data_IF_685081616545
#
_entry.id   IF_685081616545
#
_cell.length_a   1.000
_cell.length_b   1.000
_cell.length_c   1.000
_cell.angle_alpha   90.00
_cell.angle_beta   90.00
_cell.angle_gamma   90.00
#
_symmetry.space_group_name_H-M   'P 1'
#
loop_
_entity.id
_entity.type
_entity.pdbx_description
1 polymer ?
#
# COMPACT_ATOMS: atom_id res chain seq x y z
N UNK A 1 12.05 14.23 52.67
CA UNK A 1 12.18 15.23 51.46
C UNK A 1 12.84 14.15 50.35
N UNK A 2 13.84 13.90 50.45
CA UNK A 2 15.06 12.92 49.17
C UNK A 2 14.40 12.12 48.69
N UNK A 3 12.99 11.05 49.39
CA UNK A 3 12.01 10.14 48.76
C UNK A 3 11.02 10.51 47.75
N UNK A 4 10.81 11.79 48.04
CA UNK A 4 9.96 12.42 47.19
C UNK A 4 10.32 12.76 45.57
N UNK A 5 11.94 13.29 45.98
CA UNK A 5 12.67 13.69 44.75
C UNK A 5 12.93 12.61 44.01
N UNK A 6 12.76 11.42 44.54
CA UNK A 6 13.35 10.41 43.88
C UNK A 6 11.89 9.54 42.91
N UNK A 7 10.86 9.51 43.46
CA UNK A 7 9.68 9.15 42.71
C UNK A 7 9.49 10.34 41.58
N UNK A 8 9.90 11.33 41.78
CA UNK A 8 9.71 12.54 40.73
C UNK A 8 10.62 12.35 39.10
N UNK A 9 11.45 11.37 39.61
CA UNK A 9 12.57 12.18 38.66
C UNK A 9 12.09 10.07 37.41
N UNK A 10 11.08 9.11 38.24
CA UNK A 10 10.99 7.95 37.45
C UNK A 10 9.92 8.16 36.83
N UNK A 11 8.72 8.94 37.09
CA UNK A 11 7.71 9.06 36.14
C UNK A 11 8.24 10.01 34.65
N UNK A 12 9.26 10.83 34.69
CA UNK A 12 9.82 11.49 33.60
C UNK A 12 10.29 10.59 31.94
N UNK A 13 10.30 9.46 32.25
CA UNK A 13 11.09 8.67 31.22
C UNK A 13 10.19 7.80 30.37
N UNK A 14 8.74 7.76 30.83
CA UNK A 14 7.52 7.71 29.76
C UNK A 14 6.95 8.39 29.16
N UNK A 15 8.27 8.98 28.05
CA UNK A 15 7.37 9.30 26.72
C UNK A 15 6.60 8.54 26.25
N UNK A 16 5.85 8.27 25.77
CA UNK A 16 4.98 7.54 24.65
C UNK A 16 6.22 7.44 23.16
N UNK A 17 6.84 6.35 23.10
CA UNK A 17 7.14 6.70 22.08
C UNK A 17 5.85 6.58 20.78
N UNK A 18 6.60 8.02 19.65
CA UNK A 18 5.99 8.30 18.77
C UNK A 18 5.71 6.79 18.15
N UNK A 19 4.80 5.92 18.04
CA UNK A 19 4.17 5.07 17.22
C UNK A 19 3.71 5.28 15.92
N UNK A 20 5.10 5.36 14.81
CA UNK A 20 5.22 5.56 13.26
C UNK A 20 3.84 4.97 13.16
N UNK A 21 2.99 5.42 12.30
CA UNK A 21 1.93 4.25 11.78
C UNK A 21 2.23 3.31 11.12
N UNK A 22 2.47 2.04 11.45
CA UNK A 22 3.28 0.97 11.06
C UNK A 22 2.31 0.54 9.77
N UNK A 23 2.35 0.20 7.95
CA UNK A 23 1.43 -0.21 7.37
C UNK A 23 1.64 -1.74 7.34
N UNK A 24 0.41 -1.79 6.89
CA UNK A 24 0.53 -3.59 6.31
C UNK A 24 1.79 -4.24 6.01
N UNK A 25 2.37 -3.68 5.55
CA UNK A 25 3.93 -4.45 4.98
C UNK A 25 4.92 -3.77 5.26
N UNK A 26 5.13 -2.98 6.45
CA UNK A 26 6.32 -2.99 7.32
C UNK A 26 7.35 -3.60 7.69
N UNK A 27 6.32 -4.50 8.17
CA UNK A 27 7.34 -5.92 8.92
C UNK A 27 7.98 -6.65 7.47
N UNK A 28 6.96 -7.08 6.83
CA UNK A 28 7.24 -7.80 5.34
C UNK A 28 8.37 -7.16 4.59
N UNK A 29 8.26 -5.83 4.38
CA UNK A 29 9.47 -4.78 3.91
C UNK A 29 10.86 -5.05 4.44
N UNK A 30 10.74 -4.75 5.78
CA UNK A 30 11.99 -4.38 6.81
C UNK A 30 12.32 -6.16 6.82
N UNK A 31 11.92 -7.06 6.84
CA UNK A 31 12.49 -8.95 6.67
C UNK A 31 13.46 -9.30 5.52
N UNK A 32 12.53 -8.57 4.38
CA UNK A 32 13.07 -9.43 2.79
C UNK A 32 13.59 -8.08 2.16
N UNK A 33 13.56 -6.91 2.63
CA UNK A 33 13.92 -6.04 1.18
C UNK A 33 15.23 -6.19 1.33
N UNK A 34 16.05 -6.53 -0.01
CA UNK A 34 17.28 -6.44 -0.32
C UNK A 34 17.97 -8.13 -0.02
N UNK A 35 17.25 -8.52 -0.02
CA UNK A 35 16.95 -9.84 0.14
C UNK A 35 17.11 -11.21 -1.76
N UNK A 36 18.00 -11.72 -1.55
CA UNK A 36 17.95 -12.54 -2.95
C UNK A 36 16.63 -12.64 -3.38
N UNK A 37 15.91 -13.13 -4.46
CA UNK A 37 14.69 -12.86 -5.74
C UNK A 37 13.80 -11.98 -4.98
N UNK A 38 14.41 -10.89 -4.19
CA UNK A 38 13.62 -9.58 -4.29
C UNK A 38 13.38 -8.38 -4.58
N UNK A 39 12.75 -7.99 -5.28
CA UNK A 39 13.00 -6.67 -5.83
C UNK A 39 12.10 -5.43 -4.71
N UNK A 40 12.74 -4.52 -3.75
CA UNK A 40 11.97 -3.58 -2.91
C UNK A 40 11.86 -2.40 -3.17
N UNK A 41 10.68 -1.78 -3.43
CA UNK A 41 10.95 -0.26 -3.50
C UNK A 41 10.14 0.79 -2.44
N UNK A 42 10.70 1.71 -2.14
CA UNK A 42 10.35 2.76 -0.84
C UNK A 42 10.43 4.15 -1.27
N UNK A 43 9.20 4.64 -1.84
CA UNK A 43 9.32 5.83 -2.12
C UNK A 43 8.52 6.72 -0.60
N UNK A 44 9.71 7.96 -0.52
CA UNK A 44 9.21 8.31 0.89
C UNK A 44 8.08 9.76 0.43
N UNK A 45 7.49 10.52 1.89
CA UNK A 45 7.04 11.55 1.32
C UNK A 45 7.46 12.89 0.58
N UNK A 46 8.85 12.75 1.05
CA UNK A 46 9.88 13.76 0.19
C UNK A 46 9.78 13.43 -1.48
N UNK A 47 9.92 12.46 -2.01
CA UNK A 47 10.06 12.31 -3.48
C UNK A 47 8.85 12.71 -3.53
N UNK A 48 7.78 12.66 -3.15
CA UNK A 48 6.06 12.87 -3.76
C UNK A 48 6.11 14.23 -3.80
N UNK A 49 6.13 15.16 -2.75
CA UNK A 49 6.28 16.89 -2.67
C UNK A 49 7.34 17.09 -3.60
N UNK A 50 8.72 16.64 -3.80
CA UNK A 50 9.35 16.87 -5.03
C UNK A 50 9.16 16.85 -6.58
N UNK A 51 8.08 15.70 -6.69
CA UNK A 51 7.57 15.66 -8.31
C UNK A 51 6.14 16.66 -8.27
N UNK A 52 5.33 16.54 -6.87
CA UNK A 52 4.10 17.35 -6.94
C UNK A 52 4.57 19.12 -7.10
N UNK A 53 5.83 19.71 -6.34
CA UNK A 53 6.17 21.00 -6.63
C UNK A 53 6.45 20.89 -8.18
N UNK A 54 6.64 20.51 -9.04
CA UNK A 54 6.88 20.50 -10.45
C UNK A 54 5.92 20.94 -11.01
N UNK A 55 6.19 22.48 -11.72
CA UNK A 55 4.86 23.02 -12.30
C UNK A 55 4.94 22.79 -13.67
N UNK A 56 3.67 21.89 -13.46
CA UNK A 56 3.03 20.84 -15.23
C UNK A 56 1.84 22.08 -15.21
N UNK A 57 1.94 23.34 -14.97
CA UNK A 57 0.83 23.81 -15.52
C UNK A 57 0.53 23.85 -17.36
N UNK A 58 1.42 24.19 -17.95
CA UNK A 58 1.21 23.80 -19.73
C UNK A 58 1.02 22.28 -19.93
N UNK A 59 0.63 21.47 -19.17
CA UNK A 59 0.41 20.06 -19.24
C UNK A 59 -1.20 19.76 -19.51
N UNK A 60 -1.47 19.22 -20.35
CA UNK A 60 -2.97 18.50 -20.82
C UNK A 60 -3.52 17.91 -19.36
N UNK A 61 -5.16 18.14 -19.14
CA UNK A 61 -5.80 17.76 -18.72
C UNK A 61 -5.49 16.95 -17.83
N UNK A 62 -5.25 15.46 -18.41
CA UNK A 62 -4.89 13.93 -17.20
C UNK A 62 -3.56 14.96 -16.60
N UNK A 63 -2.51 15.44 -17.25
CA UNK A 63 -1.01 15.79 -16.04
C UNK A 63 -1.34 16.58 -14.73
N UNK A 64 -2.68 17.36 -15.17
CA UNK A 64 -3.14 17.81 -14.24
C UNK A 64 -4.12 16.72 -12.90
N UNK A 65 -4.80 15.54 -13.59
CA UNK A 65 -5.38 14.98 -12.41
C UNK A 65 -4.45 13.90 -11.95
N UNK A 66 -3.42 13.66 -12.49
CA UNK A 66 -2.00 12.64 -11.90
C UNK A 66 -1.39 13.54 -11.19
N UNK A 67 -1.61 14.86 -11.23
CA UNK A 67 -0.54 15.64 -9.84
C UNK A 67 -1.62 15.56 -8.60
N UNK A 68 -2.44 16.26 -9.00
CA UNK A 68 -3.91 15.69 -8.15
C UNK A 68 -3.68 14.45 -7.03
N UNK A 69 -3.47 13.63 -7.94
CA UNK A 69 -3.77 12.10 -7.34
C UNK A 69 -2.38 12.11 -6.72
N UNK A 70 -0.77 12.24 -7.21
CA UNK A 70 0.51 12.34 -6.52
C UNK A 70 0.12 12.82 -4.99
N UNK A 71 -0.38 14.30 -4.92
CA UNK A 71 -0.37 15.14 -4.05
C UNK A 71 -1.19 14.29 -2.53
N UNK A 72 -2.23 13.67 -3.03
CA UNK A 72 -2.59 13.01 -2.14
C UNK A 72 -1.73 11.84 -1.38
N UNK A 73 -0.98 10.84 -1.90
CA UNK A 73 -0.15 10.05 -1.83
C UNK A 73 1.32 10.97 -0.64
N UNK A 74 1.41 9.64 0.29
CA UNK A 74 2.43 10.47 1.64
C UNK A 74 3.40 9.25 1.36
N UNK A 75 3.30 8.25 0.62
CA UNK A 75 3.83 6.95 0.84
C UNK A 75 3.58 5.87 -0.07
N UNK A 76 4.78 5.49 -0.94
CA UNK A 76 4.47 4.39 -1.80
C UNK A 76 6.03 2.97 -1.22
N UNK A 77 4.98 1.49 -0.57
CA UNK A 77 6.24 0.05 -0.50
C UNK A 77 5.72 -0.31 -1.22
N UNK A 78 6.87 -1.34 -2.10
CA UNK A 78 6.34 -2.34 -2.76
C UNK A 78 7.55 -3.57 -2.34
N UNK A 79 7.20 -4.94 -2.48
CA UNK A 79 7.90 -5.75 -2.25
C UNK A 79 7.46 -6.60 -3.50
N UNK A 80 8.24 -6.91 -4.63
CA UNK A 80 8.12 -7.99 -5.90
C UNK A 80 9.30 -9.25 -5.31
N UNK A 81 8.61 -10.19 -5.58
CA UNK A 81 9.15 -11.33 -5.07
C UNK A 81 8.99 -12.30 -6.47
N UNK A 82 10.01 -12.70 -7.15
CA UNK A 82 10.25 -13.40 -8.59
C UNK A 82 11.99 -14.07 -8.19
N UNK A 83 11.38 -15.41 -7.80
CA UNK A 83 12.42 -16.10 -7.36
C UNK A 83 13.19 -16.88 -8.58
N UNK A 84 14.07 -17.48 -9.22
CA UNK A 84 14.53 -18.67 -9.99
C UNK A 84 13.61 -19.84 -9.90
N UNK A 85 13.58 -19.95 -11.29
CA UNK A 85 12.67 -21.37 -11.44
C UNK A 85 13.06 -22.47 -10.50
N UNK A 86 11.89 -22.94 -9.90
CA UNK A 86 12.26 -24.37 -8.92
C UNK A 86 12.51 -23.25 -7.45
N UNK A 87 12.43 -22.34 -7.53
CA UNK A 87 12.65 -21.91 -5.98
C UNK A 87 12.12 -21.06 -5.68
N UNK A 88 11.46 -21.30 -3.91
CA UNK A 88 10.20 -20.63 -3.52
C UNK A 88 10.25 -20.30 -2.16
N UNK A 89 9.45 -19.15 -1.34
CA UNK A 89 10.13 -18.74 -0.48
C UNK A 89 8.40 -18.89 0.36
N UNK A 90 8.32 -20.09 0.64
CA UNK A 90 7.33 -20.44 1.51
C UNK A 90 6.75 -19.81 2.67
N UNK A 91 7.31 -19.37 3.79
CA UNK A 91 7.65 -18.24 4.68
C UNK A 91 7.03 -17.05 4.04
N UNK A 92 7.31 -16.45 3.33
CA UNK A 92 7.09 -15.10 2.21
C UNK A 92 5.80 -15.48 1.60
N UNK A 93 5.30 -16.36 0.73
CA UNK A 93 4.01 -16.36 0.62
C UNK A 93 2.98 -16.80 1.58
N UNK A 94 3.20 -17.66 2.59
CA UNK A 94 2.17 -17.12 3.69
C UNK A 94 1.90 -15.97 4.54
N UNK A 95 3.01 -15.52 4.69
CA UNK A 95 2.71 -14.29 5.16
C UNK A 95 2.22 -13.33 4.28
N UNK A 96 2.49 -13.21 2.99
CA UNK A 96 1.57 -12.72 2.55
C UNK A 96 -0.14 -13.19 1.95
N UNK A 97 -0.20 -14.33 1.72
CA UNK A 97 -1.44 -14.84 1.92
C UNK A 97 -2.30 -14.35 2.82
N UNK A 98 -1.63 -14.22 4.35
CA UNK A 98 -1.85 -13.58 5.46
C UNK A 98 -2.71 -12.02 5.75
N UNK A 99 -2.31 -11.44 4.82
CA UNK A 99 -2.02 -9.92 4.49
C UNK A 99 -3.20 -9.73 4.11
N UNK A 100 -4.31 -11.03 3.66
CA UNK A 100 -5.39 -10.81 3.12
C UNK A 100 -7.00 -10.71 4.17
N UNK A 101 -5.90 -11.01 5.56
CA UNK A 101 -6.93 -11.07 6.52
C UNK A 101 -6.53 -9.99 7.17
N UNK A 102 -5.89 -8.68 7.34
CA UNK A 102 -5.23 -7.68 8.14
C UNK A 102 -6.16 -7.02 8.73
N UNK A 103 -6.13 -7.05 9.95
CA UNK A 103 -7.24 -6.06 10.82
C UNK A 103 -7.27 -4.70 10.46
N UNK A 104 -8.30 -4.48 10.44
CA UNK A 104 -9.10 -2.22 9.76
C UNK A 104 -8.50 -2.25 8.89
N UNK A 105 -8.70 -3.49 7.24
CA UNK A 105 -8.82 -3.20 6.02
C UNK A 105 -10.05 -3.62 5.83
N UNK A 106 -10.97 -2.95 4.70
CA UNK A 106 -11.90 -3.85 3.70
C UNK A 106 -11.36 -4.01 2.23
N UNK A 107 -11.77 -5.37 2.03
CA UNK A 107 -11.29 -5.77 0.84
C UNK A 107 -12.58 -4.74 -0.55
N UNK A 108 -11.68 -4.42 -1.23
CA UNK A 108 -12.34 -3.33 -2.13
C UNK A 108 -13.37 -4.03 -3.74
N UNK A 109 -12.10 -5.44 -3.63
CA UNK A 109 -11.73 -5.65 -5.02
C UNK A 109 -10.98 -7.42 -4.88
N UNK A 110 -11.55 -8.02 -5.61
CA UNK A 110 -10.81 -9.26 -5.38
C UNK A 110 -10.96 -9.67 -7.03
N UNK A 111 -9.86 -10.26 -7.77
CA UNK A 111 -9.80 -11.40 -9.08
C UNK A 111 -8.95 -12.49 -8.85
N UNK A 112 -9.67 -13.62 -9.41
CA UNK A 112 -9.21 -14.78 -9.26
C UNK A 112 -9.06 -15.10 -10.70
N UNK A 113 -7.91 -15.38 -11.26
CA UNK A 113 -7.47 -16.14 -12.77
C UNK A 113 -7.03 -17.14 -13.22
N UNK A 114 -7.37 -18.56 -12.76
CA UNK A 114 -6.71 -19.70 -12.51
C UNK A 114 -5.98 -19.48 -11.46
N UNK A 115 -4.38 -19.69 -11.37
CA UNK A 115 -3.51 -19.66 -10.85
C UNK A 115 -3.20 -18.22 -9.42
N UNK A 116 -4.02 -17.36 -10.69
CA UNK A 116 -3.20 -15.83 -10.19
C UNK A 116 -4.95 -15.48 -9.49
N UNK A 117 -4.43 -14.70 -8.03
CA UNK A 117 -5.15 -13.99 -7.09
C UNK A 117 -4.91 -12.41 -7.11
N UNK A 118 -5.47 -11.40 -7.34
CA UNK A 118 -5.60 -9.89 -7.56
C UNK A 118 -6.12 -9.35 -6.08
N UNK A 119 -5.60 -8.70 -5.04
CA UNK A 119 -7.10 -8.27 -4.18
C UNK A 119 -6.25 -6.78 -3.75
N UNK A 120 -7.06 -5.92 -3.75
CA UNK A 120 -7.38 -4.50 -3.42
C UNK A 120 -7.83 -4.19 -2.35
N UNK A 121 -7.54 -4.03 -1.05
CA UNK A 121 -7.80 -4.06 0.49
C UNK A 121 -7.42 -2.32 0.53
N UNK A 122 -8.35 -2.00 1.56
CA UNK A 122 -8.25 0.06 1.94
C UNK A 122 -8.46 -0.03 3.44
N UNK A 123 -7.87 0.98 4.07
CA UNK A 123 -8.06 1.14 4.97
C UNK A 123 -8.57 2.82 5.38
N UNK A 124 -9.41 2.81 5.39
CA UNK A 124 -10.12 3.72 6.04
C UNK A 124 -10.26 4.87 7.18
N UNK A 125 -9.98 5.91 7.18
CA UNK A 125 -10.21 6.72 8.83
C UNK A 125 -11.31 7.07 9.27
N UNK A 126 -11.34 8.02 10.04
CA UNK A 126 -12.11 8.03 10.96
C UNK A 126 -13.18 9.33 9.99
N UNK A 127 -13.04 10.15 9.34
CA UNK A 127 -13.76 11.20 8.15
C UNK A 127 -13.89 10.20 6.77
N UNK A 128 -13.45 9.00 6.36
CA UNK A 128 -13.97 8.28 5.39
C UNK A 128 -13.28 8.41 4.32
N UNK A 129 -11.51 9.63 4.60
CA UNK A 129 -10.67 9.17 3.61
C UNK A 129 -9.67 7.70 3.69
N UNK A 130 -9.45 7.47 2.31
CA UNK A 130 -8.32 6.52 2.63
C UNK A 130 -7.02 6.42 3.12
N UNK A 131 -6.48 6.07 4.25
CA UNK A 131 -5.04 6.08 4.99
C UNK A 131 -4.22 5.71 4.22
N UNK A 132 -4.47 3.79 3.92
CA UNK A 132 -3.57 2.87 3.18
C UNK A 132 -4.34 2.43 2.02
N UNK A 133 -4.06 2.10 1.09
CA UNK A 133 -4.09 1.04 -0.01
C UNK A 133 -3.21 -0.24 -0.12
N UNK A 134 -3.72 -1.15 0.10
CA UNK A 134 -2.69 -2.27 0.14
C UNK A 134 -3.52 -3.19 -1.24
N UNK A 135 -2.57 -3.64 -2.37
CA UNK A 135 -2.68 -4.26 -3.58
C UNK A 135 -1.68 -5.52 -3.22
N UNK A 136 -2.32 -6.94 -3.66
CA UNK A 136 -1.59 -8.24 -3.17
C UNK A 136 -1.72 -9.03 -4.70
N UNK A 137 -0.74 -9.35 -5.03
CA UNK A 137 -1.05 -10.37 -6.40
C UNK A 137 -0.02 -11.35 -6.17
N UNK A 138 -0.94 -12.53 -5.92
CA UNK A 138 -0.46 -13.75 -5.84
C UNK A 138 -0.07 -14.86 -6.88
N UNK A 139 0.56 -15.35 -7.31
CA UNK A 139 0.88 -16.45 -8.37
C UNK A 139 1.46 -17.69 -7.24
N UNK A 140 1.54 -18.95 -8.28
CA UNK A 140 2.37 -19.81 -7.57
C UNK A 140 3.30 -19.96 -6.48
N UNK A 141 4.30 -19.29 -7.39
CA UNK A 141 6.04 -19.43 -7.03
C UNK A 141 6.18 -17.66 -6.76
N UNK A 142 5.40 -16.40 -7.39
CA UNK A 142 5.65 -14.92 -7.62
C UNK A 142 4.80 -14.33 -6.47
N UNK A 143 5.36 -13.19 -5.98
CA UNK A 143 3.76 -12.24 -5.33
C UNK A 143 4.53 -10.91 -5.32
N UNK A 144 3.30 -10.43 -5.79
CA UNK A 144 3.95 -8.58 -5.50
C UNK A 144 2.93 -7.91 -4.68
N UNK A 145 3.06 -7.06 -3.22
CA UNK A 145 2.62 -6.55 -2.96
C UNK A 145 3.04 -5.01 -2.37
N UNK A 146 2.14 -4.45 -2.57
CA UNK A 146 2.26 -3.14 -2.45
C UNK A 146 1.42 -2.05 -1.48
N UNK A 147 2.08 -1.15 -0.65
CA UNK A 147 1.26 -0.13 0.21
C UNK A 147 1.53 1.34 0.04
N UNK A 148 -0.01 1.93 -0.19
CA UNK A 148 0.24 2.87 -0.63
C UNK A 148 -0.39 3.86 0.59
N UNK A 149 0.17 4.75 1.04
CA UNK A 149 -0.40 5.67 1.93
C UNK A 149 -0.43 6.97 1.86
N UNK A 150 -1.84 7.38 2.50
CA UNK A 150 -1.81 9.19 2.10
C UNK A 150 -3.43 9.39 2.89
N UNK A 151 -3.86 10.45 2.27
CA UNK A 151 -4.99 10.89 2.66
C UNK A 151 -5.62 11.11 1.24
N UNK A 152 -6.30 10.08 0.60
CA UNK A 152 -6.87 9.79 -0.56
C UNK A 152 -8.13 9.63 -0.90
N UNK A 153 -8.66 10.15 -1.42
CA UNK A 153 -9.90 10.12 -2.04
C UNK A 153 -10.34 8.85 -2.42
N UNK A 154 -11.87 7.92 -2.12
CA UNK A 154 -11.94 6.86 -3.29
C UNK A 154 -11.76 6.70 -5.02
N UNK A 155 -11.82 7.93 -5.08
CA UNK A 155 -11.48 8.11 -6.59
C UNK A 155 -10.46 7.84 -7.19
N UNK A 156 -9.15 7.71 -6.44
CA UNK A 156 -7.78 7.00 -6.31
C UNK A 156 -7.96 5.86 -6.83
N UNK A 157 -8.82 4.89 -6.51
CA UNK A 157 -8.83 3.50 -6.47
C UNK A 157 -9.74 3.32 -7.51
N UNK A 158 -10.55 3.88 -7.83
CA UNK A 158 -11.58 4.02 -9.64
C UNK A 158 -10.78 4.66 -10.20
N UNK A 159 -9.46 5.15 -10.52
CA UNK A 159 -8.72 5.27 -11.59
C UNK A 159 -7.33 4.57 -11.94
N UNK A 160 -7.21 3.68 -10.65
CA UNK A 160 -5.93 2.46 -10.46
C UNK A 160 -6.72 1.25 -11.37
N UNK A 161 -7.75 0.71 -11.07
CA UNK A 161 -9.02 -0.31 -11.23
C UNK A 161 -9.47 -0.04 -12.89
N UNK A 162 -9.55 0.86 -13.43
CA UNK A 162 -9.50 1.12 -14.72
C UNK A 162 -8.08 1.16 -15.80
N UNK A 163 -7.18 1.39 -15.11
CA UNK A 163 -5.41 0.99 -15.46
C UNK A 163 -5.70 0.00 -15.64
N UNK A 164 -5.85 -1.27 -14.83
CA UNK A 164 -6.06 -2.45 -14.55
C UNK A 164 -6.50 -3.10 -15.75
N UNK A 165 -7.54 -2.81 -16.39
CA UNK A 165 -8.54 -3.07 -17.35
C UNK A 165 -9.66 -4.07 -16.81
N UNK A 166 -9.99 -3.74 -15.46
CA UNK A 166 -10.87 -4.31 -14.30
C UNK A 166 -12.51 -3.57 -14.85
N UNK A 167 -12.20 -2.68 -15.49
CA UNK A 167 -13.55 -1.51 -15.75
C UNK A 167 -14.05 -2.31 -16.91
N UNK A 168 -13.71 -3.26 -18.09
CA UNK A 168 -13.96 -3.38 -19.61
C UNK A 168 -15.48 -4.91 -19.16
N UNK A 169 -15.83 -4.91 -18.01
CA UNK A 169 -16.71 -5.94 -17.59
C UNK A 169 -17.90 -5.01 -18.08
N UNK A 170 -18.03 -3.91 -17.73
CA UNK A 170 -19.42 -3.49 -17.84
C UNK A 170 -19.95 -3.35 -19.25
N UNK A 171 -19.10 -3.10 -20.44
CA UNK A 171 -19.42 -2.75 -21.58
C UNK A 171 -19.87 -4.20 -22.89
N UNK A 172 -20.04 -5.42 -22.10
CA UNK A 172 -20.32 -6.66 -22.85
C UNK A 172 -21.84 -6.86 -22.51
N UNK A 173 -22.81 -6.44 -21.68
CA UNK A 173 -23.85 -6.16 -21.81
C UNK A 173 -24.92 -5.42 -22.74
N UNK A 174 -24.66 -4.78 -23.69
CA UNK A 174 -25.56 -3.80 -24.33
C UNK A 174 -25.47 -4.22 -26.16
N UNK A 175 -25.81 -5.80 -26.38
CA UNK A 175 -26.14 -6.16 -27.56
C UNK A 175 -26.61 -7.79 -27.21
N UNK A 176 -27.64 -7.69 -26.42
CA UNK A 176 -28.55 -8.65 -26.63
C UNK A 176 -30.20 -7.80 -26.31
N UNK A 177 -30.54 -7.00 -27.83
CA UNK A 177 -31.84 -7.11 -28.03
C UNK A 177 -32.47 -5.99 -29.11
#
# INVERSE_FOLDING_TARGET
MKTLFISLAVVLFLQPDKVHPQTAIDNLYEKYAGQEGFTSININPDMFKMISGLDMSDSSEKAKEAQNAMEQITGLKMLVYEPEEGETNEEFMEEIKSLSKVKGYEEMMSVNEGDEVVKFLTKKGTDGKVLEMLMIVLEDDEAVVMSMTGDMDLKIFTEISKSLGVTEMDDLNIKSE
#
